data_IF_601332831423
#
_entry.id   IF_601332831423
#
_cell.length_a   1.000
_cell.length_b   1.000
_cell.length_c   1.000
_cell.angle_alpha   90.00
_cell.angle_beta   90.00
_cell.angle_gamma   90.00
#
_symmetry.space_group_name_H-M   'P 1'
#
loop_
_entity.id
_entity.type
_entity.pdbx_description
1 polymer ?
#
# COMPACT_ATOMS: atom_id res chain seq x y z
N UNK A 1 4.42 18.40 42.26
CA UNK A 1 3.45 19.51 42.15
C UNK A 1 3.09 18.57 40.50
N UNK A 2 1.76 18.28 40.65
CA UNK A 2 1.24 17.52 39.33
C UNK A 2 1.13 18.53 38.68
N UNK A 3 1.89 18.05 37.24
CA UNK A 3 1.22 19.04 36.49
C UNK A 3 -0.04 18.89 35.42
N UNK A 4 -0.95 19.35 35.66
CA UNK A 4 -2.27 18.99 34.89
C UNK A 4 -2.01 19.65 33.13
N UNK A 5 -1.64 18.05 32.22
CA UNK A 5 -1.64 18.66 30.87
C UNK A 5 -2.95 18.40 30.39
N UNK A 6 -3.69 19.66 30.43
CA UNK A 6 -5.19 19.82 29.41
C UNK A 6 -5.16 18.89 28.21
N UNK A 7 -5.71 17.93 27.74
CA UNK A 7 -5.42 17.53 26.49
C UNK A 7 -7.17 18.00 25.64
N UNK A 8 -6.48 18.75 24.59
CA UNK A 8 -7.78 19.52 23.95
C UNK A 8 -7.84 18.48 22.49
N UNK A 9 -9.14 18.31 22.40
CA UNK A 9 -9.50 17.58 21.03
C UNK A 9 -10.26 18.58 20.18
N UNK A 10 -9.82 18.00 18.81
CA UNK A 10 -10.39 18.66 17.71
C UNK A 10 -11.68 17.79 17.20
N UNK A 11 -12.90 18.46 17.30
CA UNK A 11 -13.68 17.99 16.65
C UNK A 11 -13.77 18.70 15.12
N UNK A 12 -13.21 18.03 14.16
CA UNK A 12 -13.91 18.45 12.59
C UNK A 12 -14.95 18.85 12.29
N UNK A 13 -15.61 17.95 12.68
CA UNK A 13 -16.88 17.78 12.36
C UNK A 13 -18.13 18.90 12.70
N UNK A 14 -17.56 19.41 14.00
CA UNK A 14 -18.89 20.20 14.54
C UNK A 14 -17.89 21.71 14.68
N UNK A 15 -16.62 21.18 13.91
CA UNK A 15 -15.51 22.77 14.02
C UNK A 15 -15.63 23.45 15.34
N UNK A 16 -14.88 22.62 16.32
CA UNK A 16 -15.06 22.80 18.05
C UNK A 16 -13.81 21.94 18.21
N UNK A 17 -12.80 23.00 18.97
CA UNK A 17 -11.96 22.34 20.14
C UNK A 17 -12.58 22.60 21.44
N UNK A 18 -12.46 21.31 21.75
CA UNK A 18 -12.72 20.66 23.06
C UNK A 18 -11.59 20.55 24.11
N UNK A 19 -11.78 21.25 25.20
CA UNK A 19 -10.85 20.87 27.08
C UNK A 19 -11.36 19.58 27.41
N UNK A 20 -10.71 18.51 27.73
CA UNK A 20 -10.86 17.14 27.79
C UNK A 20 -10.81 17.42 29.87
N UNK A 21 -10.45 18.39 29.94
CA UNK A 21 -10.10 18.70 31.50
C UNK A 21 -11.21 19.60 32.00
N UNK A 22 -11.63 20.72 31.27
CA UNK A 22 -12.98 21.67 31.79
C UNK A 22 -14.10 21.71 30.89
N UNK A 23 -14.02 20.46 29.85
CA UNK A 23 -15.26 20.68 29.51
C UNK A 23 -15.81 21.74 28.14
N UNK A 24 -14.66 22.81 28.54
CA UNK A 24 -15.16 23.74 27.74
C UNK A 24 -14.71 23.95 26.36
N UNK A 25 -15.61 24.34 25.45
CA UNK A 25 -15.59 24.27 24.08
C UNK A 25 -15.37 25.94 23.44
N UNK A 26 -14.37 25.86 22.33
CA UNK A 26 -14.27 26.93 22.01
C UNK A 26 -14.83 26.62 19.72
N UNK A 27 -15.13 27.67 19.42
CA UNK A 27 -15.59 27.09 17.76
C UNK A 27 -14.34 27.42 17.17
N UNK A 28 -14.05 26.67 16.43
CA UNK A 28 -13.15 26.75 15.48
C UNK A 28 -13.46 27.23 13.91
N UNK A 29 -12.72 28.02 13.43
CA UNK A 29 -13.00 28.04 11.93
C UNK A 29 -11.99 26.95 11.02
N UNK A 30 -12.83 26.73 9.73
CA UNK A 30 -11.65 26.49 8.96
C UNK A 30 -10.72 27.77 8.10
N UNK A 31 -9.52 27.50 8.24
CA UNK A 31 -9.24 28.38 7.27
C UNK A 31 -8.20 27.60 6.33
N UNK A 32 -8.13 27.83 4.84
CA UNK A 32 -7.24 27.61 3.87
C UNK A 32 -5.85 27.83 4.37
N UNK A 33 -5.41 27.11 5.30
CA UNK A 33 -3.57 27.49 5.18
C UNK A 33 -2.88 26.28 4.69
N UNK A 34 -1.66 27.06 3.86
CA UNK A 34 -0.51 26.62 2.96
C UNK A 34 -0.03 25.69 4.18
N UNK A 35 -0.88 24.60 5.10
CA UNK A 35 -0.28 23.68 5.59
C UNK A 35 0.90 23.23 4.75
N UNK A 36 2.24 23.19 5.51
CA UNK A 36 3.21 22.12 4.91
C UNK A 36 2.97 21.10 5.63
N UNK A 37 2.23 19.86 3.92
CA UNK A 37 1.67 18.59 3.89
C UNK A 37 2.93 18.39 4.38
N UNK A 38 3.01 16.90 5.09
CA UNK A 38 4.13 16.45 5.42
C UNK A 38 4.14 15.62 3.91
N UNK A 39 5.47 15.83 3.78
CA UNK A 39 5.84 15.67 2.45
C UNK A 39 7.00 14.15 2.76
N UNK A 40 6.78 13.26 1.84
CA UNK A 40 7.99 12.37 1.92
C UNK A 40 9.07 12.67 1.71
N UNK A 41 9.27 13.82 0.58
CA UNK A 41 9.63 14.09 -0.13
C UNK A 41 10.33 16.07 -0.17
N UNK A 42 11.23 16.61 0.55
CA UNK A 42 11.48 18.00 0.29
C UNK A 42 11.42 18.39 -1.38
N UNK A 43 10.49 18.96 -2.03
CA UNK A 43 10.16 19.25 -3.26
C UNK A 43 11.58 19.79 -4.00
N UNK A 44 12.18 20.50 -3.30
CA UNK A 44 13.34 20.73 -3.76
C UNK A 44 14.61 20.67 -3.26
N UNK A 45 14.65 19.43 -3.08
CA UNK A 45 16.05 18.51 -2.64
C UNK A 45 16.72 18.29 -4.21
N UNK A 46 18.29 17.87 -3.87
CA UNK A 46 18.61 17.27 -5.24
C UNK A 46 18.03 15.90 -5.23
N UNK A 47 17.59 15.24 -3.81
CA UNK A 47 16.97 13.88 -4.30
C UNK A 47 15.04 13.81 -4.81
N UNK A 48 14.91 14.86 -4.66
CA UNK A 48 13.42 14.63 -5.39
C UNK A 48 13.89 15.13 -6.69
N UNK A 49 14.78 15.89 -7.66
CA UNK A 49 15.34 15.96 -8.67
C UNK A 49 15.62 14.61 -9.15
N UNK A 50 16.23 13.97 -8.78
CA UNK A 50 16.87 12.15 -8.77
C UNK A 50 16.11 11.02 -8.51
N UNK A 51 14.92 11.47 -7.80
CA UNK A 51 13.46 10.56 -8.06
C UNK A 51 12.66 10.95 -9.41
N UNK A 52 12.74 11.99 -9.71
CA UNK A 52 11.98 12.56 -10.86
C UNK A 52 12.95 12.38 -11.79
N UNK A 53 14.25 11.88 -12.36
CA UNK A 53 15.27 11.21 -13.15
C UNK A 53 14.33 9.66 -13.24
N UNK A 54 14.43 8.98 -12.22
CA UNK A 54 14.21 7.90 -12.24
C UNK A 54 13.50 7.19 -11.67
N UNK A 55 11.96 7.85 -11.66
CA UNK A 55 10.47 7.47 -11.40
C UNK A 55 10.28 6.41 -10.92
N UNK A 56 10.80 5.21 -12.03
CA UNK A 56 11.30 3.78 -11.65
C UNK A 56 11.37 3.00 -10.30
N UNK A 57 12.16 4.08 -9.47
CA UNK A 57 12.81 3.26 -8.38
C UNK A 57 11.59 3.39 -7.12
N UNK A 58 10.55 3.84 -7.49
CA UNK A 58 10.13 4.64 -5.91
C UNK A 58 8.56 3.75 -6.57
N UNK A 59 8.56 3.52 -8.24
CA UNK A 59 7.13 2.44 -8.51
C UNK A 59 6.92 1.23 -7.23
N UNK A 60 5.79 1.23 -6.92
CA UNK A 60 5.81 -0.28 -6.23
C UNK A 60 5.72 -1.19 -7.19
N UNK A 61 6.47 -2.25 -6.75
CA UNK A 61 6.39 -3.61 -7.83
C UNK A 61 5.18 -4.10 -7.85
N UNK A 62 4.76 -4.84 -9.24
CA UNK A 62 3.82 -5.16 -9.59
C UNK A 62 2.91 -3.66 -10.31
N UNK A 63 3.89 -2.65 -10.68
CA UNK A 63 2.37 -1.29 -11.35
C UNK A 63 3.04 -2.00 -13.09
N UNK A 64 1.17 -2.69 -13.24
CA UNK A 64 1.12 -2.74 -15.00
C UNK A 64 2.33 -2.01 -15.38
N UNK A 65 2.99 -2.54 -16.99
CA UNK A 65 4.14 -2.34 -17.69
C UNK A 65 5.53 -2.08 -17.05
N UNK A 66 5.79 -2.45 -16.01
CA UNK A 66 7.11 -2.66 -16.18
C UNK A 66 7.93 -4.14 -16.70
N UNK A 67 7.97 -3.77 -18.25
CA UNK A 67 8.93 -4.69 -18.95
C UNK A 67 9.94 -4.95 -18.91
N UNK A 68 10.46 -6.40 -18.19
CA UNK A 68 11.83 -6.78 -18.28
C UNK A 68 12.68 -6.19 -19.38
N UNK A 69 14.01 -5.58 -19.03
CA UNK A 69 14.85 -5.67 -20.28
C UNK A 69 15.71 -6.33 -20.99
N UNK A 70 15.76 -7.47 -20.06
CA UNK A 70 16.28 -8.51 -20.50
C UNK A 70 15.88 -9.94 -20.99
N UNK A 71 16.02 -10.84 -21.71
CA UNK A 71 15.95 -12.14 -22.27
C UNK A 71 16.69 -13.20 -21.41
N UNK A 72 17.17 -12.68 -20.15
CA UNK A 72 17.98 -13.84 -18.86
C UNK A 72 16.10 -14.36 -18.07
N UNK A 73 16.14 -15.56 -18.13
CA UNK A 73 14.95 -16.53 -17.80
C UNK A 73 15.32 -17.47 -16.94
N UNK A 74 14.51 -17.46 -15.79
CA UNK A 74 15.32 -18.53 -14.61
C UNK A 74 14.78 -20.31 -14.86
N UNK A 75 15.58 -21.28 -14.91
CA UNK A 75 15.03 -22.36 -15.37
C UNK A 75 15.37 -23.38 -13.79
N UNK A 76 14.57 -24.19 -13.88
CA UNK A 76 14.10 -24.65 -12.38
C UNK A 76 14.39 -25.99 -12.70
N UNK A 77 15.97 -26.95 -12.56
CA UNK A 77 15.76 -28.77 -13.11
C UNK A 77 15.30 -29.07 -11.85
N UNK A 78 14.36 -30.15 -12.62
CA UNK A 78 13.75 -31.08 -12.33
C UNK A 78 14.15 -32.45 -12.09
N UNK A 79 13.92 -33.18 -11.25
CA UNK A 79 14.10 -34.66 -11.27
C UNK A 79 13.63 -35.40 -12.33
N UNK A 80 14.13 -36.84 -12.98
CA UNK A 80 13.34 -36.92 -14.14
C UNK A 80 12.64 -37.88 -13.55
N UNK A 81 10.93 -37.38 -14.18
CA UNK A 81 10.08 -38.24 -13.81
C UNK A 81 8.67 -37.64 -14.25
N UNK A 82 7.37 -38.42 -14.27
CA UNK A 82 5.93 -37.38 -14.24
C UNK A 82 6.16 -36.51 -12.92
N UNK A 83 5.13 -35.55 -13.73
CA UNK A 83 4.84 -34.50 -12.83
C UNK A 83 3.88 -35.03 -11.53
N UNK A 84 4.36 -34.13 -10.70
CA UNK A 84 3.19 -34.97 -9.10
C UNK A 84 1.99 -33.70 -9.05
N UNK A 85 0.74 -34.33 -9.25
CA UNK A 85 -0.50 -33.49 -9.15
C UNK A 85 -0.86 -33.91 -7.55
N UNK A 86 -1.49 -32.40 -6.70
CA UNK A 86 -2.62 -32.49 -5.53
C UNK A 86 -3.57 -32.05 -5.95
N UNK A 87 -4.84 -32.60 -5.53
CA UNK A 87 -5.91 -31.81 -5.52
C UNK A 87 -6.06 -30.78 -4.74
N UNK A 88 -6.68 -29.93 -5.03
CA UNK A 88 -6.34 -28.68 -4.37
C UNK A 88 -7.56 -28.68 -3.55
N UNK A 89 -7.33 -28.06 -1.94
CA UNK A 89 -7.98 -28.16 -0.93
C UNK A 89 -9.18 -26.44 -0.83
N UNK A 90 -10.02 -27.33 -0.19
CA UNK A 90 -11.24 -26.51 0.00
C UNK A 90 -10.86 -25.06 0.87
N UNK A 91 -10.62 -24.17 0.73
CA UNK A 91 -10.79 -22.75 1.79
C UNK A 91 -12.08 -22.87 2.23
N UNK A 92 -12.04 -21.79 3.43
CA UNK A 92 -12.84 -21.25 4.21
C UNK A 92 -13.96 -20.30 3.63
N UNK A 93 -14.95 -19.58 3.56
CA UNK A 93 -15.79 -18.53 2.74
C UNK A 93 -14.60 -17.39 2.61
N UNK A 94 -14.20 -16.74 3.95
CA UNK A 94 -13.63 -15.76 3.64
C UNK A 94 -12.03 -15.91 3.41
N UNK A 95 -11.64 -16.95 3.58
CA UNK A 95 -10.11 -16.73 2.93
C UNK A 95 -10.34 -17.01 1.61
N UNK A 96 -11.11 -17.77 0.97
CA UNK A 96 -11.88 -17.81 -0.46
C UNK A 96 -11.81 -16.57 -1.08
N UNK A 97 -12.55 -15.68 -0.59
CA UNK A 97 -12.89 -14.30 -1.02
C UNK A 97 -11.60 -13.66 -0.75
N UNK A 98 -10.84 -13.48 -0.10
CA UNK A 98 -9.71 -12.90 0.01
C UNK A 98 -8.61 -13.36 -1.83
N UNK A 99 -8.36 -14.89 -1.41
CA UNK A 99 -7.43 -15.09 -2.36
C UNK A 99 -7.76 -14.89 -3.75
N UNK A 100 -9.08 -15.15 -4.03
CA UNK A 100 -9.51 -14.77 -5.34
C UNK A 100 -9.29 -13.04 -6.00
N UNK A 101 -9.67 -12.29 -4.36
CA UNK A 101 -8.83 -10.57 -4.97
C UNK A 101 -7.99 -10.72 -5.23
N UNK A 102 -6.78 -11.48 -4.32
CA UNK A 102 -5.31 -11.06 -4.48
C UNK A 102 -4.84 -11.62 -6.12
N UNK A 103 -5.34 -12.49 -6.63
CA UNK A 103 -5.22 -13.29 -7.55
C UNK A 103 -5.71 -12.60 -8.98
N UNK A 104 -6.62 -11.93 -8.49
CA UNK A 104 -7.48 -11.11 -10.05
C UNK A 104 -6.48 -9.57 -9.98
N UNK A 105 -6.39 -9.34 -8.82
CA UNK A 105 -5.27 -8.73 -8.82
C UNK A 105 -3.89 -8.68 -9.20
N UNK A 106 -3.26 -9.78 -9.10
CA UNK A 106 -1.94 -10.27 -9.59
C UNK A 106 -2.18 -10.68 -11.22
N UNK A 107 -3.01 -11.29 -11.64
CA UNK A 107 -3.69 -11.30 -13.19
C UNK A 107 -3.52 -9.78 -14.07
N UNK A 108 -4.55 -8.55 -13.09
CA UNK A 108 -4.06 -7.14 -13.91
C UNK A 108 -2.74 -7.00 -13.89
N UNK A 109 -1.92 -7.51 -12.79
CA UNK A 109 -0.65 -6.98 -12.47
C UNK A 109 0.38 -7.53 -13.69
N UNK A 110 -0.04 -8.47 -14.51
CA UNK A 110 0.74 -9.75 -14.93
C UNK A 110 1.52 -10.29 -14.28
N UNK A 111 1.85 -10.55 -13.36
CA UNK A 111 2.24 -11.75 -12.06
C UNK A 111 2.00 -13.09 -12.36
N UNK A 112 0.88 -13.60 -12.68
CA UNK A 112 0.60 -14.57 -12.63
C UNK A 112 -0.51 -14.92 -14.13
N UNK A 113 -0.61 -15.75 -14.76
CA UNK A 113 -1.46 -16.27 -16.29
C UNK A 113 -1.99 -17.79 -16.27
N UNK A 114 -3.48 -17.85 -16.39
CA UNK A 114 -3.95 -18.98 -17.16
C UNK A 114 -2.65 -19.77 -17.74
N UNK A 115 -2.64 -21.36 -16.90
CA UNK A 115 -1.94 -22.34 -18.10
C UNK A 115 -2.81 -23.65 -17.60
N UNK A 116 -2.19 -24.65 -18.69
CA UNK A 116 -3.02 -25.92 -19.00
C UNK A 116 -1.76 -26.57 -18.40
N UNK A 117 -1.64 -26.96 -17.68
CA UNK A 117 0.27 -27.59 -16.68
C UNK A 117 -0.36 -28.97 -16.14
N UNK A 118 0.38 -30.12 -16.62
CA UNK A 118 0.33 -31.20 -15.84
C UNK A 118 0.58 -31.32 -14.26
N UNK A 119 1.69 -30.61 -14.20
CA UNK A 119 2.01 -30.23 -12.02
C UNK A 119 0.74 -29.52 -11.77
#
# INVERSE_FOLDING_TARGET
RSGFFSILLVDIRERRLIDKTTLLESKGENVLSEVQSIKTVIVESEFSRLLSEYPDITRPAGTVGQTVKHDVVHHITTTPGPPVFCRPRRLAPDHLKSAKTDFELMLQQGIIRASKSPW
#
